data_IF_858289424020
#
_entry.id   IF_858289424020
#
_cell.length_a   1.000
_cell.length_b   1.000
_cell.length_c   1.000
_cell.angle_alpha   90.00
_cell.angle_beta   90.00
_cell.angle_gamma   90.00
#
_symmetry.space_group_name_H-M   'P 1'
#
loop_
_entity.id
_entity.type
_entity.pdbx_description
1 polymer ?
#
# COMPACT_ATOMS: atom_id res chain seq x y z
N UNK A 1 28.46 -13.98 27.08
CA UNK A 1 27.31 -13.39 28.16
C UNK A 1 26.12 -13.29 26.68
N UNK A 2 25.30 -14.77 26.63
CA UNK A 2 24.97 -15.46 26.04
C UNK A 2 23.40 -15.52 25.74
N UNK A 3 22.60 -14.87 24.68
CA UNK A 3 21.30 -14.62 24.48
C UNK A 3 20.26 -15.62 24.22
N UNK A 4 19.73 -15.87 24.61
CA UNK A 4 18.41 -17.33 24.68
C UNK A 4 17.82 -17.13 23.67
N UNK A 5 16.92 -17.67 22.80
CA UNK A 5 16.65 -17.51 21.91
C UNK A 5 15.19 -18.79 22.50
N UNK A 6 14.16 -17.79 22.74
CA UNK A 6 12.42 -18.39 23.35
C UNK A 6 11.58 -19.03 21.81
N UNK A 7 11.18 -20.12 22.33
CA UNK A 7 10.82 -21.00 21.55
C UNK A 7 9.71 -22.03 21.86
N UNK A 8 8.29 -21.34 21.99
CA UNK A 8 7.51 -21.94 23.08
C UNK A 8 6.89 -22.99 23.13
N UNK A 9 7.55 -24.10 22.62
CA UNK A 9 7.36 -25.63 22.79
C UNK A 9 8.13 -26.83 21.67
N UNK A 10 9.47 -26.20 21.75
CA UNK A 10 10.24 -27.66 21.84
C UNK A 10 11.42 -27.59 23.17
N UNK A 11 11.19 -28.62 23.93
CA UNK A 11 11.98 -29.07 25.13
C UNK A 11 13.12 -29.20 24.47
N UNK A 12 13.82 -29.16 23.55
CA UNK A 12 15.10 -29.40 22.82
C UNK A 12 16.37 -28.13 22.91
N UNK A 13 17.15 -27.87 22.98
CA UNK A 13 17.98 -26.83 22.90
C UNK A 13 19.08 -27.30 21.92
N UNK A 14 18.68 -27.10 20.49
CA UNK A 14 20.00 -27.08 19.90
C UNK A 14 20.91 -25.95 19.97
N UNK A 15 22.25 -26.47 19.72
CA UNK A 15 23.52 -24.78 20.08
C UNK A 15 24.08 -24.76 19.04
N UNK A 16 23.17 -23.73 17.93
CA UNK A 16 23.85 -23.27 17.16
C UNK A 16 25.53 -22.93 16.78
N UNK A 17 25.82 -23.38 16.23
CA UNK A 17 27.59 -23.46 16.35
C UNK A 17 27.70 -22.01 15.63
N UNK A 18 28.98 -21.18 16.65
CA UNK A 18 29.14 -20.15 16.23
C UNK A 18 30.38 -20.25 14.74
N UNK A 19 29.38 -19.31 13.89
CA UNK A 19 30.59 -19.81 12.92
C UNK A 19 30.15 -17.56 11.90
N UNK A 20 31.06 -17.93 10.35
CA UNK A 20 30.68 -16.25 10.07
C UNK A 20 29.21 -16.47 9.57
N UNK A 21 28.43 -17.44 8.90
CA UNK A 21 27.22 -18.01 8.89
C UNK A 21 26.06 -17.05 9.74
N UNK A 22 25.83 -17.73 10.95
CA UNK A 22 25.12 -17.67 12.12
C UNK A 22 25.80 -16.40 12.34
N UNK A 23 26.66 -15.25 12.41
CA UNK A 23 26.96 -14.00 12.33
C UNK A 23 26.47 -13.29 11.16
N UNK A 24 26.31 -13.61 10.36
CA UNK A 24 25.68 -12.96 9.17
C UNK A 24 24.72 -13.02 8.97
N UNK A 25 23.76 -14.01 9.85
CA UNK A 25 22.35 -14.26 9.35
C UNK A 25 21.57 -13.35 10.81
N UNK A 26 22.53 -13.32 11.82
CA UNK A 26 22.03 -12.55 13.05
C UNK A 26 21.90 -11.36 12.78
N UNK A 27 23.25 -10.74 11.61
CA UNK A 27 23.22 -9.56 11.84
C UNK A 27 22.37 -9.05 10.48
N UNK A 28 21.66 -9.82 10.05
CA UNK A 28 20.50 -9.75 8.73
C UNK A 28 19.14 -9.32 9.70
N UNK A 29 19.14 -10.12 10.76
CA UNK A 29 18.07 -10.66 11.70
C UNK A 29 18.04 -9.34 12.55
N UNK A 30 19.01 -9.05 13.15
CA UNK A 30 19.23 -7.38 14.03
C UNK A 30 18.52 -6.18 13.11
N UNK A 31 19.10 -6.03 11.75
CA UNK A 31 19.32 -5.15 11.01
C UNK A 31 17.64 -5.35 10.36
N UNK A 32 16.83 -6.46 10.21
CA UNK A 32 15.47 -6.41 10.03
C UNK A 32 14.14 -5.94 10.96
N UNK A 33 14.90 -4.24 10.66
CA UNK A 33 13.89 -3.29 11.50
C UNK A 33 12.39 -4.16 11.43
N UNK A 34 11.86 -4.12 12.46
CA UNK A 34 10.37 -4.75 12.84
C UNK A 34 9.30 -3.27 12.15
N UNK A 35 9.46 -3.05 11.14
CA UNK A 35 8.78 -2.07 10.00
C UNK A 35 7.88 -2.62 9.36
N UNK A 36 6.29 -2.74 9.66
CA UNK A 36 5.72 -2.61 8.84
C UNK A 36 5.54 -1.91 7.64
N UNK A 37 5.44 -2.04 6.37
CA UNK A 37 5.76 -1.35 5.61
C UNK A 37 4.68 -1.43 4.28
N UNK A 38 3.86 -0.92 3.85
CA UNK A 38 3.19 -1.13 2.99
C UNK A 38 3.00 -0.06 1.52
N UNK A 39 3.05 -0.34 0.07
CA UNK A 39 3.04 0.38 -1.19
C UNK A 39 1.46 0.24 -1.16
N UNK A 40 0.89 1.47 -1.41
CA UNK A 40 0.00 1.63 -2.19
C UNK A 40 -0.64 2.43 -3.04
N UNK A 41 -1.28 1.75 -4.28
CA UNK A 41 -1.04 2.74 -5.64
C UNK A 41 -2.40 3.71 -5.84
N UNK A 42 -2.55 5.16 -5.87
CA UNK A 42 -3.21 5.99 -6.12
C UNK A 42 -3.60 6.43 -7.28
N UNK A 43 -4.47 6.21 -7.87
CA UNK A 43 -4.97 6.47 -9.48
C UNK A 43 -6.26 7.47 -9.75
N UNK A 44 -5.98 8.00 -10.49
CA UNK A 44 -6.95 9.35 -10.64
C UNK A 44 -7.48 9.08 -11.86
N UNK A 45 -8.93 9.11 -11.98
CA UNK A 45 -9.73 8.65 -13.60
C UNK A 45 -10.80 10.28 -13.34
N UNK A 46 -10.69 10.93 -14.32
CA UNK A 46 -11.45 12.08 -14.95
C UNK A 46 -12.86 11.74 -15.93
N UNK A 47 -13.74 12.72 -15.66
CA UNK A 47 -15.50 12.08 -15.95
C UNK A 47 -14.84 11.27 -16.86
N UNK A 48 -14.11 11.63 -18.27
CA UNK A 48 -14.00 11.38 -19.87
C UNK A 48 -13.17 10.17 -19.93
N UNK A 49 -12.54 9.80 -19.23
CA UNK A 49 -11.52 8.26 -19.24
C UNK A 49 -11.98 7.53 -18.75
N UNK A 50 -11.90 6.52 -19.93
CA UNK A 50 -11.49 4.64 -20.25
C UNK A 50 -10.80 4.37 -20.46
N UNK A 51 -9.80 4.53 -20.57
CA UNK A 51 -8.75 3.65 -21.01
C UNK A 51 -7.51 4.26 -20.35
N UNK A 52 -6.56 2.60 -20.13
CA UNK A 52 -5.54 2.95 -18.98
C UNK A 52 -4.50 3.97 -19.48
N UNK A 53 -4.32 4.26 -20.76
CA UNK A 53 -3.56 5.15 -21.29
C UNK A 53 -3.42 6.55 -21.38
N UNK A 54 -4.94 6.88 -20.97
CA UNK A 54 -5.45 8.58 -20.98
C UNK A 54 -5.25 8.93 -19.30
N UNK A 55 -5.46 7.94 -18.41
CA UNK A 55 -5.84 7.59 -17.06
C UNK A 55 -4.08 7.85 -16.59
N UNK A 56 -3.18 6.99 -16.94
CA UNK A 56 -1.97 6.96 -16.71
C UNK A 56 -1.13 8.38 -17.32
N UNK A 57 -1.58 8.55 -18.17
CA UNK A 57 -1.36 9.86 -18.89
C UNK A 57 -1.16 10.79 -17.95
N UNK A 58 -2.57 11.38 -17.08
CA UNK A 58 -2.77 12.27 -16.09
C UNK A 58 -1.42 12.92 -15.42
N UNK A 59 -1.14 13.72 -15.37
CA UNK A 59 0.11 15.31 -14.49
C UNK A 59 -0.45 15.33 -13.30
N UNK A 60 -2.05 15.54 -12.89
CA UNK A 60 -2.64 16.49 -12.48
C UNK A 60 -4.32 15.92 -12.24
N UNK A 61 -4.66 15.90 -10.99
CA UNK A 61 -6.01 15.64 -10.86
C UNK A 61 -6.83 16.67 -10.79
N UNK A 62 -8.29 16.96 -9.98
CA UNK A 62 -9.28 17.69 -9.51
C UNK A 62 -8.77 18.24 -8.36
N UNK A 63 -9.13 19.42 -7.98
CA UNK A 63 -9.04 19.82 -6.63
C UNK A 63 -9.31 18.80 -5.10
N UNK A 64 -10.69 18.33 -5.72
CA UNK A 64 -10.62 17.45 -4.34
C UNK A 64 -9.59 16.33 -4.72
N UNK A 65 -8.95 15.77 -5.64
CA UNK A 65 -8.41 14.95 -5.70
C UNK A 65 -6.94 15.12 -4.82
N UNK A 66 -6.75 16.41 -4.90
CA UNK A 66 -5.41 16.80 -4.41
C UNK A 66 -5.53 17.37 -3.07
N UNK A 67 -6.42 17.66 -2.68
CA UNK A 67 -7.06 18.21 -1.29
C UNK A 67 -6.75 16.85 -1.14
N UNK A 68 -7.46 15.44 -1.29
CA UNK A 68 -7.36 14.15 -1.10
C UNK A 68 -6.10 13.65 -0.55
N UNK A 69 -4.96 13.45 -1.67
CA UNK A 69 -3.82 13.23 -1.72
C UNK A 69 -2.96 14.38 -0.67
N UNK A 70 -3.07 15.13 -0.49
CA UNK A 70 -2.37 15.96 0.34
C UNK A 70 -2.76 15.52 2.10
N UNK A 71 -3.75 14.71 2.60
CA UNK A 71 -4.34 14.41 3.37
C UNK A 71 -4.14 13.07 3.83
N UNK A 72 -3.65 12.13 2.87
CA UNK A 72 -2.93 10.59 2.78
C UNK A 72 -1.86 10.72 3.66
N UNK A 73 -1.00 11.55 3.64
CA UNK A 73 0.49 11.64 4.67
C UNK A 73 1.15 12.79 4.50
N UNK A 74 2.58 12.76 4.65
CA UNK A 74 3.25 14.00 4.56
C UNK A 74 3.72 13.46 3.23
N UNK A 75 3.88 15.37 2.85
CA UNK A 75 4.53 15.29 1.13
C UNK A 75 6.18 14.76 1.49
N UNK A 76 6.62 14.24 1.12
CA UNK A 76 8.25 13.88 1.10
C UNK A 76 9.22 14.41 -0.21
N UNK A 77 10.27 14.75 0.22
CA UNK A 77 11.31 14.88 -1.25
C UNK A 77 12.01 13.24 -1.04
N UNK A 78 11.74 12.55 -2.42
CA UNK A 78 12.34 11.31 -2.33
C UNK A 78 13.75 11.25 -2.41
N UNK A 79 14.15 12.27 -2.95
CA UNK A 79 15.72 12.53 -2.85
C UNK A 79 16.29 12.67 -1.29
N UNK A 80 15.74 13.06 -0.43
CA UNK A 80 16.11 13.51 0.42
C UNK A 80 15.28 12.55 1.95
N UNK A 81 14.68 11.69 1.07
CA UNK A 81 13.35 11.28 2.48
C UNK A 81 14.50 9.55 2.58
N UNK A 82 14.59 9.28 4.44
CA UNK A 82 15.37 8.12 4.55
C UNK A 82 14.52 6.98 4.71
N UNK A 83 12.99 7.06 4.69
CA UNK A 83 12.20 6.31 5.51
C UNK A 83 11.86 5.25 4.10
N UNK A 84 11.48 4.32 4.14
CA UNK A 84 10.90 3.44 3.69
C UNK A 84 10.40 4.07 1.93
N UNK A 85 11.17 3.90 0.96
CA UNK A 85 10.75 4.63 0.08
C UNK A 85 9.54 3.38 -1.41
N UNK A 86 9.49 2.37 -0.80
CA UNK A 86 8.33 1.35 -1.93
C UNK A 86 8.84 1.22 -3.43
N UNK A 87 9.99 1.50 -3.26
CA UNK A 87 10.26 1.13 -4.45
C UNK A 87 10.90 2.08 -5.61
N UNK A 88 10.42 3.50 -5.11
CA UNK A 88 10.65 4.80 -5.48
C UNK A 88 12.09 4.94 -5.54
N UNK A 89 13.08 5.55 -6.67
CA UNK A 89 13.79 5.90 -6.85
C UNK A 89 14.09 7.28 -6.40
N UNK A 90 15.58 7.74 -5.97
CA UNK A 90 15.55 8.55 -5.31
C UNK A 90 16.64 9.55 -6.28
N UNK A 91 16.77 8.87 -7.10
CA UNK A 91 17.26 9.68 -8.30
C UNK A 91 16.84 10.63 -9.47
N UNK A 92 15.16 11.03 -8.65
CA UNK A 92 14.13 11.63 -9.70
C UNK A 92 13.41 11.29 -10.56
N UNK A 93 14.14 9.67 -11.06
CA UNK A 93 13.47 9.22 -12.40
C UNK A 93 11.89 8.68 -11.59
N UNK A 94 11.40 8.69 -10.83
CA UNK A 94 10.03 8.47 -10.46
C UNK A 94 9.35 9.53 -9.57
N UNK A 95 9.55 10.34 -9.75
CA UNK A 95 8.94 11.82 -9.43
C UNK A 95 9.64 12.56 -8.37
N UNK A 96 9.30 13.64 -7.90
CA UNK A 96 10.13 14.67 -6.67
C UNK A 96 9.95 14.50 -5.61
N UNK A 97 8.34 13.97 -5.59
CA UNK A 97 7.62 14.04 -4.10
C UNK A 97 7.05 12.80 -4.66
N UNK A 98 6.59 12.30 -2.84
CA UNK A 98 5.51 11.45 -2.63
C UNK A 98 5.08 11.59 -1.24
N UNK A 99 3.35 11.27 -1.03
CA UNK A 99 2.90 11.24 0.23
C UNK A 99 3.22 10.32 1.19
N UNK A 100 3.58 10.02 1.91
CA UNK A 100 4.59 9.34 3.33
C UNK A 100 3.58 9.14 4.55
N UNK A 101 3.11 8.58 5.33
CA UNK A 101 2.87 8.58 6.48
C UNK A 101 3.30 7.45 7.30
N UNK A 102 3.83 7.38 8.25
CA UNK A 102 4.58 6.42 9.36
C UNK A 102 3.43 6.81 10.88
N UNK A 103 3.76 5.90 11.78
CA UNK A 103 3.20 6.15 12.88
C UNK A 103 4.48 6.05 13.96
N UNK A 104 4.46 6.01 15.31
CA UNK A 104 5.73 6.13 16.31
C UNK A 104 5.86 4.37 16.24
N UNK A 105 4.90 3.65 16.41
CA UNK A 105 4.98 1.96 16.03
C UNK A 105 5.73 1.46 14.61
N UNK A 106 6.17 2.12 14.14
CA UNK A 106 7.38 1.51 13.32
C UNK A 106 6.15 1.15 11.86
N UNK A 107 4.68 1.39 11.84
CA UNK A 107 4.40 1.50 10.35
C UNK A 107 4.85 2.39 9.63
N UNK A 108 5.07 1.98 8.52
CA UNK A 108 5.51 3.11 7.01
C UNK A 108 4.55 2.52 5.97
N UNK A 109 4.19 3.91 5.29
CA UNK A 109 3.25 4.00 4.00
C UNK A 109 4.15 4.88 2.96
N UNK A 110 4.03 4.47 1.56
CA UNK A 110 4.76 5.50 0.54
C UNK A 110 3.29 4.92 -0.47
N UNK A 111 2.63 6.17 -1.04
CA UNK A 111 1.67 5.77 -1.80
C UNK A 111 2.54 6.50 -3.59
N UNK A 112 2.13 5.42 -3.93
CA UNK A 112 3.03 5.61 -5.32
C UNK A 112 1.51 6.27 -6.03
N UNK A 113 1.68 7.79 -6.19
CA UNK A 113 0.11 8.40 -6.60
C UNK A 113 0.65 8.44 -7.98
N UNK A 114 -0.49 8.36 -9.05
CA UNK A 114 -0.35 8.20 -10.38
C UNK A 114 0.29 9.70 -11.03
N UNK A 115 -0.77 10.69 -10.53
CA UNK A 115 0.34 11.98 -10.87
C UNK A 115 0.86 12.69 -10.33
N UNK A 116 1.38 12.20 -9.59
CA UNK A 116 3.23 12.55 -8.94
C UNK A 116 4.25 11.90 -9.41
N UNK A 117 4.02 11.04 -10.02
CA UNK A 117 4.74 9.77 -10.88
C UNK A 117 5.34 10.63 -12.32
N UNK A 118 6.34 10.54 -12.58
CA UNK A 118 6.84 11.22 -13.60
C UNK A 118 6.43 11.08 -14.66
N UNK A 119 5.91 11.97 -15.37
CA UNK A 119 5.51 12.04 -16.98
C UNK A 119 6.66 11.48 -17.86
N UNK A 120 6.94 9.89 -17.96
CA UNK A 120 7.54 9.51 -19.36
C UNK A 120 6.53 9.29 -20.61
N UNK A 121 6.89 9.42 -21.73
CA UNK A 121 6.35 9.05 -22.75
C UNK A 121 5.37 7.87 -22.99
N UNK A 122 6.40 7.15 -21.52
CA UNK A 122 5.44 6.24 -22.00
C UNK A 122 4.61 5.17 -20.36
N UNK A 123 3.40 4.82 -20.70
CA UNK A 123 2.99 4.76 -19.07
C UNK A 123 3.27 3.61 -18.69
N UNK A 124 3.82 2.92 -19.53
CA UNK A 124 4.48 1.70 -18.73
C UNK A 124 5.51 1.86 -17.52
N UNK A 125 6.23 2.79 -17.11
CA UNK A 125 6.81 3.46 -16.38
C UNK A 125 6.20 3.54 -15.08
N UNK A 126 4.84 4.47 -15.30
CA UNK A 126 4.60 4.52 -13.82
C UNK A 126 3.49 2.72 -13.26
N UNK A 127 2.97 2.00 -14.69
CA UNK A 127 3.05 0.80 -14.36
C UNK A 127 4.10 -0.26 -13.19
N UNK A 128 5.21 0.20 -13.12
CA UNK A 128 6.00 -0.48 -12.61
C UNK A 128 5.95 -0.18 -11.26
N UNK A 129 5.38 0.72 -10.70
CA UNK A 129 4.94 1.14 -9.75
C UNK A 129 3.64 0.58 -9.04
N UNK A 130 2.73 1.21 -9.80
CA UNK A 130 1.26 1.07 -9.16
C UNK A 130 1.17 -0.63 -10.00
N UNK A 131 1.28 -1.25 -10.70
CA UNK A 131 0.73 -2.10 -11.01
C UNK A 131 1.70 -3.50 -10.34
N UNK A 132 2.33 -3.22 -9.31
CA UNK A 132 3.19 -4.23 -8.14
C UNK A 132 2.89 -4.01 -7.56
N UNK A 133 1.74 -3.21 -6.82
CA UNK A 133 1.00 -2.47 -5.67
C UNK A 133 -0.51 -3.29 -5.29
N UNK A 134 -0.52 -3.88 -4.27
CA UNK A 134 -1.18 -5.22 -4.03
C UNK A 134 -2.68 -4.21 -3.56
N UNK A 135 -2.80 -3.02 -2.82
CA UNK A 135 -3.65 -2.15 -2.87
C UNK A 135 -4.34 -1.19 -3.56
N UNK A 136 -4.98 -1.18 -4.33
CA UNK A 136 -5.14 0.68 -4.81
C UNK A 136 -6.15 1.48 -4.96
N UNK A 137 -6.36 2.76 -4.72
CA UNK A 137 -6.90 3.81 -4.13
C UNK A 137 -7.78 4.61 -5.85
N UNK A 138 -8.32 4.14 -5.59
CA UNK A 138 -9.06 4.81 -7.59
C UNK A 138 -9.77 5.71 -6.85
N UNK A 139 -9.68 7.26 -7.37
CA UNK A 139 -10.46 8.28 -7.03
C UNK A 139 -10.97 8.66 -8.68
N UNK A 140 -12.79 7.71 -8.79
CA UNK A 140 -13.02 8.22 -9.70
C UNK A 140 -13.91 9.38 -9.72
N UNK A 141 -14.05 10.35 -10.75
CA UNK A 141 -15.11 11.32 -11.46
C UNK A 141 -15.71 11.05 -12.72
N UNK A 142 -15.33 10.11 -13.30
CA UNK A 142 -15.94 9.04 -13.98
C UNK A 142 -17.56 8.95 -13.78
N UNK A 143 -17.93 8.91 -14.98
CA UNK A 143 -19.68 8.73 -14.76
C UNK A 143 -20.64 7.20 -14.50
N UNK A 144 -19.17 6.43 -15.02
CA UNK A 144 -19.08 4.51 -14.56
C UNK A 144 -18.76 4.26 -14.09
N UNK A 145 -19.46 2.80 -13.74
CA UNK A 145 -18.93 2.15 -12.46
C UNK A 145 -17.71 1.69 -12.74
N UNK A 146 -16.05 1.99 -11.86
CA UNK A 146 -15.08 1.10 -12.11
C UNK A 146 -15.46 -0.46 -11.78
N UNK A 147 -14.85 -0.53 -13.06
CA UNK A 147 -14.01 -1.99 -13.04
C UNK A 147 -12.70 -1.99 -13.28
N UNK A 148 -12.39 -3.23 -12.64
CA UNK A 148 -11.21 -3.41 -12.68
C UNK A 148 -10.31 -3.95 -14.17
N UNK A 149 -11.21 -3.94 -14.50
CA UNK A 149 -10.46 -4.25 -15.94
C UNK A 149 -10.06 -2.84 -17.08
N UNK A 150 -10.51 -1.41 -16.25
CA UNK A 150 -9.44 -0.28 -16.92
C UNK A 150 -8.17 -0.56 -16.31
N UNK A 151 -7.50 -0.94 -15.42
CA UNK A 151 -6.37 -0.83 -14.95
C UNK A 151 -6.15 -2.57 -14.74
N UNK A 152 -6.08 -2.93 -15.61
CA UNK A 152 -6.00 -4.49 -15.61
C UNK A 152 -4.45 -4.87 -15.32
N UNK A 153 -4.05 -5.26 -13.65
CA UNK A 153 -2.90 -5.83 -12.63
C UNK A 153 -3.36 -6.99 -12.29
N UNK A 154 -2.17 -7.61 -12.57
CA UNK A 154 -1.50 -9.24 -11.48
C UNK A 154 -1.88 -8.79 -10.33
N UNK A 155 -1.45 -7.89 -9.71
CA UNK A 155 -1.14 -7.81 -8.44
C UNK A 155 -2.23 -6.96 -7.35
N UNK A 156 -3.06 -6.40 -7.88
CA UNK A 156 -4.40 -5.08 -7.57
C UNK A 156 -5.64 -6.41 -6.87
N UNK A 157 -5.15 -7.00 -5.94
CA UNK A 157 -5.58 -7.78 -5.03
C UNK A 157 -7.20 -6.83 -4.50
N UNK A 158 -7.09 -5.50 -3.83
CA UNK A 158 -8.22 -5.06 -3.07
C UNK A 158 -8.03 -3.87 -3.88
N UNK A 159 -9.19 -3.40 -4.50
CA UNK A 159 -9.15 -1.91 -5.15
C UNK A 159 -10.53 -0.96 -4.13
N UNK A 160 -10.28 0.00 -3.46
CA UNK A 160 -11.07 0.77 -2.81
C UNK A 160 -11.23 2.07 -3.58
N UNK A 161 -12.20 2.11 -4.67
CA UNK A 161 -12.70 3.22 -5.40
C UNK A 161 -13.44 4.10 -4.49
N UNK A 162 -13.11 5.48 -4.79
CA UNK A 162 -13.72 7.00 -3.98
C UNK A 162 -14.37 7.68 -5.06
N UNK A 163 -15.79 7.69 -4.96
CA UNK A 163 -16.39 8.28 -6.02
C UNK A 163 -17.45 9.63 -5.02
N UNK A 164 -16.73 10.64 -5.53
CA UNK A 164 -17.00 12.35 -4.79
C UNK A 164 -18.62 12.45 -5.00
N UNK A 165 -19.69 12.54 -4.24
CA UNK A 165 -20.82 13.11 -4.11
C UNK A 165 -20.65 14.84 -3.92
N UNK A 166 -22.27 15.23 -4.24
CA UNK A 166 -22.51 16.10 -3.73
C UNK A 166 -22.71 16.50 -2.13
N UNK A 167 -22.41 17.94 -1.86
CA UNK A 167 -22.40 18.14 -0.57
C UNK A 167 -20.85 17.47 0.38
N UNK A 168 -19.65 17.48 -0.34
CA UNK A 168 -18.63 16.63 0.32
C UNK A 168 -18.85 15.15 1.10
N UNK A 169 -19.92 15.00 0.49
CA UNK A 169 -20.09 13.19 0.56
C UNK A 169 -18.81 12.35 -0.51
N UNK A 170 -18.42 11.37 0.04
CA UNK A 170 -17.94 10.13 -0.96
C UNK A 170 -18.29 8.58 -0.66
N UNK A 171 -18.84 7.80 -2.19
CA UNK A 171 -19.44 6.77 -2.04
C UNK A 171 -17.78 5.94 -2.00
N UNK A 172 -17.85 5.03 -1.90
CA UNK A 172 -16.79 3.66 -1.23
C UNK A 172 -17.58 2.58 -2.32
N UNK A 173 -16.45 2.27 -3.13
CA UNK A 173 -16.66 0.42 -3.70
C UNK A 173 -15.58 -0.06 -2.81
N UNK A 174 -15.43 -1.31 -2.88
CA UNK A 174 -14.63 -2.02 -2.32
C UNK A 174 -14.80 -3.32 -3.12
N UNK A 175 -13.40 -3.43 -4.34
CA UNK A 175 -13.45 -4.48 -4.71
C UNK A 175 -12.12 -5.65 -4.60
N UNK A 176 -12.58 -6.98 -4.39
CA UNK A 176 -11.76 -7.98 -4.35
C UNK A 176 -11.53 -8.77 -5.26
N UNK A 177 -10.08 -9.41 -5.65
CA UNK A 177 -10.27 -10.57 -6.32
C UNK A 177 -10.39 -11.77 -5.56
N UNK A 178 -9.20 -11.81 -4.51
CA UNK A 178 -9.33 -13.36 -3.76
C UNK A 178 -10.04 -12.99 -2.68
N UNK A 179 -10.86 -13.69 -1.94
CA UNK A 179 -11.53 -13.94 -1.20
C UNK A 179 -11.03 -13.81 -0.37
N UNK A 180 -10.47 -12.69 0.78
CA UNK A 180 -9.78 -12.08 1.55
C UNK A 180 -10.52 -11.89 2.63
N UNK A 181 -10.60 -12.08 4.03
CA UNK A 181 -11.23 -11.96 5.57
C UNK A 181 -11.67 -10.34 5.48
N UNK A 182 -12.61 -9.93 6.13
CA UNK A 182 -13.03 -8.61 6.35
C UNK A 182 -11.97 -8.00 6.73
N UNK A 183 -12.02 -6.69 6.27
CA UNK A 183 -10.92 -5.75 6.90
C UNK A 183 -11.75 -4.50 6.76
N UNK A 184 -11.30 -3.19 7.72
CA UNK A 184 -11.87 -1.70 7.46
C UNK A 184 -11.17 -1.06 8.30
N UNK A 185 -11.58 0.33 8.68
CA UNK A 185 -12.49 0.23 8.61
C UNK A 185 -13.80 0.53 7.69
N UNK A 186 -13.70 1.06 6.75
CA UNK A 186 -14.59 0.81 5.26
C UNK A 186 -15.23 -0.14 5.13
N UNK A 187 -16.62 -0.31 4.38
CA UNK A 187 -17.12 -1.54 4.11
C UNK A 187 -17.20 -0.69 2.04
N UNK A 188 -17.76 -2.05 1.52
CA UNK A 188 -17.97 -1.54 0.45
C UNK A 188 -19.65 -1.30 0.59
N UNK A 189 -19.80 0.29 -0.42
CA UNK A 189 -21.10 0.56 -0.27
C UNK A 189 -21.12 1.66 1.18
N UNK A 190 -19.89 2.39 1.82
CA UNK A 190 -19.88 2.74 2.67
C UNK A 190 -20.23 4.62 1.90
N UNK A 191 -20.50 5.42 2.68
CA UNK A 191 -20.98 6.80 2.52
C UNK A 191 -20.32 7.60 3.53
N UNK A 192 -19.13 8.50 3.41
CA UNK A 192 -18.32 8.93 4.12
C UNK A 192 -18.32 10.91 3.89
N UNK A 193 -18.02 11.27 5.26
CA UNK A 193 -17.52 12.93 5.16
C UNK A 193 -16.57 13.15 4.80
N UNK A 194 -15.79 13.62 3.89
CA UNK A 194 -14.54 14.31 3.17
C UNK A 194 -13.26 14.81 4.30
N UNK A 195 -14.15 15.01 5.20
CA UNK A 195 -13.54 15.84 6.53
C UNK A 195 -12.58 14.47 7.20
N UNK A 196 -13.11 13.06 7.24
CA UNK A 196 -12.69 11.85 7.47
C UNK A 196 -12.20 10.99 6.18
N UNK A 197 -12.72 10.93 5.67
CA UNK A 197 -12.01 10.61 4.48
C UNK A 197 -10.85 10.23 4.21
N UNK A 198 -9.54 10.51 4.51
CA UNK A 198 -8.46 10.16 4.16
C UNK A 198 -7.78 9.52 4.95
N UNK A 199 -8.19 9.71 6.63
CA UNK A 199 -7.92 9.04 6.96
C UNK A 199 -8.60 6.85 7.62
N UNK A 200 -9.91 7.46 6.88
CA UNK A 200 -10.77 6.16 6.74
C UNK A 200 -9.80 5.27 5.59
N UNK A 201 -9.87 5.70 4.47
CA UNK A 201 -8.99 5.49 3.50
C UNK A 201 -7.53 4.40 3.78
N UNK A 202 -7.15 5.38 4.25
CA UNK A 202 -5.50 4.86 4.41
C UNK A 202 -5.70 3.71 5.61
N UNK A 203 -6.38 3.54 7.03
CA UNK A 203 -6.34 3.02 7.62
C UNK A 203 -7.14 1.71 6.99
N UNK A 204 -7.85 1.79 5.83
CA UNK A 204 -8.51 0.58 5.37
C UNK A 204 -7.88 0.00 4.07
N UNK A 205 -7.07 0.48 3.66
CA UNK A 205 -5.95 0.67 2.40
C UNK A 205 -5.03 -0.74 3.31
N UNK A 206 -4.20 0.17 4.67
CA UNK A 206 -3.36 -0.82 5.36
C UNK A 206 -4.32 -2.30 5.90
N UNK A 207 -5.11 -1.69 6.53
CA UNK A 207 -5.89 -3.42 6.77
C UNK A 207 -5.81 -4.35 5.73
N UNK A 208 -6.21 -4.10 4.78
CA UNK A 208 -6.27 -4.60 3.29
C UNK A 208 -4.78 -5.07 2.86
N UNK A 209 -4.13 -4.61 2.89
CA UNK A 209 -2.67 -4.84 2.95
C UNK A 209 -2.38 -5.80 4.24
N UNK A 210 -3.25 -6.27 5.25
CA UNK A 210 -2.42 -6.66 6.46
C UNK A 210 -2.89 -8.11 6.16
N UNK A 211 -4.58 -8.13 5.45
CA UNK A 211 -5.61 -9.57 5.45
C UNK A 211 -4.70 -10.09 4.32
N UNK A 212 -4.38 -9.79 2.94
CA UNK A 212 -3.56 -10.16 2.21
C UNK A 212 -2.14 -10.67 2.67
N UNK A 213 -1.45 -10.23 3.41
CA UNK A 213 -0.28 -10.66 4.11
C UNK A 213 -0.35 -12.47 5.34
N UNK A 214 -1.62 -12.20 5.73
CA UNK A 214 -2.23 -13.37 6.72
C UNK A 214 -2.69 -14.32 5.85
N UNK A 215 -3.02 -13.92 4.68
CA UNK A 215 -3.58 -15.32 3.24
C UNK A 215 -2.01 -15.76 2.99
N UNK A 216 -1.02 -15.39 2.91
CA UNK A 216 0.64 -16.35 2.59
C UNK A 216 0.69 -17.07 3.21
N UNK A 217 1.10 -18.27 2.63
CA UNK A 217 1.10 -19.62 3.31
C UNK A 217 2.58 -19.36 3.96
N UNK A 218 3.47 -19.01 4.30
CA UNK A 218 4.25 -18.23 5.25
C UNK A 218 3.62 -17.71 6.53
N UNK A 219 2.87 -16.92 6.82
CA UNK A 219 1.98 -16.37 7.90
C UNK A 219 1.24 -17.37 8.05
N UNK A 220 0.36 -18.63 7.40
CA UNK A 220 -0.31 -19.52 7.97
C UNK A 220 -0.04 -20.60 8.71
N UNK A 221 1.17 -20.88 8.07
CA UNK A 221 2.28 -21.75 8.87
C UNK A 221 3.00 -21.41 10.00
N UNK A 222 3.32 -20.25 9.84
CA UNK A 222 3.68 -19.34 11.38
C UNK A 222 2.54 -19.39 12.48
N UNK A 223 1.42 -18.86 12.16
CA UNK A 223 0.51 -18.85 13.04
C UNK A 223 0.25 -20.46 13.16
N UNK A 224 -0.31 -21.08 12.74
CA UNK A 224 -0.60 -22.40 12.99
C UNK A 224 0.90 -23.35 13.63
N UNK A 225 1.81 -22.48 13.62
CA UNK A 225 3.24 -23.21 14.70
C UNK A 225 2.62 -22.66 16.24
N UNK A 226 2.11 -21.23 16.23
CA UNK A 226 1.67 -20.77 17.32
C UNK A 226 0.79 -21.08 18.02
N UNK A 227 -0.49 -21.54 17.60
CA UNK A 227 -1.39 -21.96 17.67
C UNK A 227 -1.42 -23.43 18.03
N UNK A 228 -1.31 -24.22 17.81
CA UNK A 228 -1.06 -25.77 18.17
C UNK A 228 -0.45 -25.98 19.14
N UNK A 229 -0.52 -25.20 20.15
CA UNK A 229 0.20 -25.55 21.47
C UNK A 229 -1.12 -25.42 22.05
#
# INVERSE_FOLDING_TARGET
MTLIQFDFCRTEYEFLREGEKLKRELKHLYNLKCLETHKIAVIYIGEDQYDKMNILSNETGSYLYDDFVSRLGTLVKLKEHKGFAGGLLRNGQNGIVAPYYCTPSLLQVIFHVSTLLQPSSEFFQKMKHIGNDEVHIVWCECKMEYSSEIIPTKFGEVTIVIYPLYNALFSIQIIKKTKTCMFGPLCDGAVVDGLILPDLIRLTAINAGRALREMRNFYQNLLASIFSI
#
